data_IF_763014082470
#
_entry.id   IF_763014082470
#
_cell.length_a   1.000
_cell.length_b   1.000
_cell.length_c   1.000
_cell.angle_alpha   90.00
_cell.angle_beta   90.00
_cell.angle_gamma   90.00
#
_symmetry.space_group_name_H-M   'P 1'
#
loop_
_entity.id
_entity.type
_entity.pdbx_description
1 polymer ?
#
# COMPACT_ATOMS: atom_id res chain seq x y z
N UNK A 1 11.80 8.14 15.12
CA UNK A 1 11.99 7.30 13.82
C UNK A 1 11.34 6.65 13.00
N UNK A 2 11.31 7.52 12.17
CA UNK A 2 9.61 6.59 10.96
C UNK A 2 10.51 6.12 9.84
N UNK A 3 11.19 5.57 9.77
CA UNK A 3 11.89 4.44 8.55
C UNK A 3 12.61 4.08 8.87
N UNK A 4 12.82 2.79 8.36
CA UNK A 4 13.95 1.95 9.05
C UNK A 4 14.90 1.29 7.21
N UNK A 5 16.57 1.55 7.17
CA UNK A 5 17.37 1.74 6.31
C UNK A 5 16.83 -0.24 5.30
N UNK A 6 16.12 -1.15 6.93
CA UNK A 6 16.41 -2.29 6.33
C UNK A 6 14.49 -2.29 5.38
N UNK A 7 13.91 -1.44 5.59
CA UNK A 7 12.27 -1.54 4.91
C UNK A 7 12.52 -1.76 3.99
N UNK A 8 12.04 -2.61 2.65
CA UNK A 8 11.83 -2.46 1.49
C UNK A 8 11.04 -1.32 1.51
N UNK A 9 9.53 -1.10 1.75
CA UNK A 9 8.83 -0.04 2.04
C UNK A 9 9.52 1.58 1.93
N UNK A 10 9.83 1.38 3.10
CA UNK A 10 10.88 2.99 3.19
C UNK A 10 11.74 3.13 2.14
N UNK A 11 12.66 2.01 1.61
CA UNK A 11 13.34 2.27 0.17
C UNK A 11 12.45 2.56 -0.99
N UNK A 12 11.38 2.10 -0.90
CA UNK A 12 10.45 2.45 -2.34
C UNK A 12 10.07 4.12 -1.99
N UNK A 13 9.89 4.47 -0.92
CA UNK A 13 9.18 5.71 -0.82
C UNK A 13 10.36 7.15 -0.75
N UNK A 14 11.34 6.47 -0.17
CA UNK A 14 12.79 7.21 -0.58
C UNK A 14 13.25 7.16 -2.13
N UNK A 15 12.47 6.70 -2.85
CA UNK A 15 13.36 6.45 -3.95
C UNK A 15 14.05 5.43 -4.60
N UNK A 16 14.86 4.98 -3.53
CA UNK A 16 16.06 4.09 -3.38
C UNK A 16 15.89 2.45 -3.95
N UNK A 17 15.01 2.06 -4.27
CA UNK A 17 14.09 0.95 -4.78
C UNK A 17 13.46 1.34 -6.11
N UNK A 18 13.48 0.99 -6.58
CA UNK A 18 12.56 1.27 -8.25
C UNK A 18 11.21 0.15 -7.74
N UNK A 19 9.69 0.87 -7.89
CA UNK A 19 8.48 0.70 -7.83
C UNK A 19 7.51 1.45 -9.04
N UNK A 20 6.80 0.75 -9.63
CA UNK A 20 6.06 1.25 -10.73
C UNK A 20 4.72 1.77 -9.89
N UNK A 21 4.86 3.09 -9.45
CA UNK A 21 3.44 3.98 -8.78
C UNK A 21 2.32 4.12 -9.94
N UNK A 22 1.51 3.47 -9.08
CA UNK A 22 -0.19 4.28 -9.09
C UNK A 22 -0.51 5.34 -8.60
N UNK A 23 0.00 5.79 -7.50
CA UNK A 23 -0.59 7.02 -6.96
C UNK A 23 -0.04 7.50 -5.66
N UNK A 24 -0.02 8.71 -5.43
CA UNK A 24 0.69 9.04 -4.36
C UNK A 24 0.18 10.29 -3.42
N UNK A 25 0.05 10.46 -2.34
CA UNK A 25 -0.06 11.51 -1.77
C UNK A 25 0.25 11.92 -0.48
N UNK A 26 0.48 12.76 0.10
CA UNK A 26 1.07 13.58 1.82
C UNK A 26 1.20 12.35 2.42
N UNK A 27 0.36 11.27 2.58
CA UNK A 27 0.41 9.97 3.72
C UNK A 27 0.89 8.97 3.23
N UNK A 28 0.13 8.45 1.85
CA UNK A 28 -0.10 7.04 1.18
C UNK A 28 1.05 7.04 0.00
N UNK A 29 1.29 6.00 -0.66
CA UNK A 29 2.03 5.20 -2.02
C UNK A 29 1.56 4.47 -2.26
N UNK A 30 0.88 4.35 -3.39
CA UNK A 30 0.10 3.47 -3.94
C UNK A 30 1.11 2.62 -5.33
N UNK A 31 1.36 1.00 -5.22
CA UNK A 31 2.23 1.01 -6.33
C UNK A 31 1.96 -0.42 -6.47
N UNK A 32 2.07 -0.99 -7.58
CA UNK A 32 1.87 -2.49 -8.47
C UNK A 32 3.09 -3.19 -7.75
N UNK A 33 2.46 -4.47 -7.54
CA UNK A 33 3.18 -5.44 -6.60
C UNK A 33 3.97 -6.45 -7.77
N UNK A 34 5.10 -6.31 -7.17
CA UNK A 34 6.13 -6.93 -8.61
C UNK A 34 5.86 -8.85 -8.31
N UNK A 35 5.21 -9.03 -7.44
CA UNK A 35 4.68 -10.92 -7.68
C UNK A 35 3.35 -10.68 -7.39
N UNK A 36 2.43 -10.04 -8.10
CA UNK A 36 1.01 -10.15 -8.01
C UNK A 36 0.38 -11.25 -7.66
N UNK A 37 -0.67 -11.57 -7.01
CA UNK A 37 -1.70 -12.74 -7.30
C UNK A 37 -2.07 -12.62 -8.18
N UNK A 38 -2.95 -11.46 -8.98
CA UNK A 38 -3.40 -11.54 -9.93
C UNK A 38 -3.44 -10.36 -10.88
N UNK A 39 -3.80 -9.95 -12.06
CA UNK A 39 -4.17 -8.12 -12.79
C UNK A 39 -4.69 -7.64 -11.53
N UNK A 40 -4.18 -6.42 -11.48
CA UNK A 40 -4.55 -5.01 -10.48
C UNK A 40 -4.36 -5.06 -9.21
N UNK A 41 -2.95 -6.13 -8.93
CA UNK A 41 -2.63 -6.62 -7.60
C UNK A 41 -1.28 -5.44 -7.02
N UNK A 42 -2.44 -4.30 -6.40
CA UNK A 42 -1.58 -2.91 -5.87
C UNK A 42 -1.22 -3.08 -4.49
N UNK A 43 -0.38 -2.34 -3.69
CA UNK A 43 -0.05 -1.71 -2.54
C UNK A 43 -0.64 -1.13 -2.18
N UNK A 44 -1.21 -0.74 -1.31
CA UNK A 44 -0.91 0.79 -0.54
C UNK A 44 -0.19 0.83 0.85
N UNK A 45 0.61 1.92 0.99
CA UNK A 45 1.54 1.80 2.24
C UNK A 45 1.42 2.90 2.93
N UNK A 46 1.61 3.18 4.26
CA UNK A 46 1.58 4.40 4.94
C UNK A 46 2.90 4.95 4.38
N UNK A 47 3.37 6.29 4.39
CA UNK A 47 4.84 6.80 4.25
C UNK A 47 5.14 6.96 5.52
N UNK A 48 4.37 6.89 6.41
CA UNK A 48 5.00 6.55 8.04
C UNK A 48 5.35 5.44 8.39
N UNK A 49 6.43 4.80 8.77
CA UNK A 49 6.81 3.33 9.11
C UNK A 49 6.30 3.04 9.74
N UNK A 50 5.46 1.79 9.80
CA UNK A 50 4.42 1.13 11.04
C UNK A 50 5.16 -0.57 10.60
N UNK A 51 5.32 -1.51 11.26
CA UNK A 51 5.62 -2.70 11.24
C UNK A 51 4.04 -3.47 10.84
N UNK A 52 3.14 -3.39 11.53
CA UNK A 52 1.67 -3.94 11.16
C UNK A 52 0.80 -2.49 12.02
N UNK A 53 -0.57 -3.15 11.87
CA UNK A 53 -2.34 -2.98 12.34
C UNK A 53 -1.96 -2.81 14.10
N UNK A 54 -0.99 -3.19 14.75
CA UNK A 54 -0.90 -2.81 16.20
C UNK A 54 -0.08 -2.11 16.26
N UNK A 55 0.64 -1.19 15.39
CA UNK A 55 1.77 -0.52 15.80
C UNK A 55 1.38 1.16 14.85
N UNK A 56 0.48 0.84 13.83
CA UNK A 56 -0.17 1.95 13.09
C UNK A 56 -0.17 2.78 13.67
N UNK A 57 -0.16 4.65 13.91
CA UNK A 57 -1.16 5.80 14.07
C UNK A 57 -2.00 5.83 13.47
N UNK A 58 -3.37 6.16 14.20
CA UNK A 58 -4.87 6.03 13.63
C UNK A 58 -5.01 6.80 12.11
N UNK A 59 -4.44 7.95 12.57
CA UNK A 59 -4.18 8.81 11.44
C UNK A 59 -3.58 8.29 10.23
N UNK A 60 -2.79 7.76 9.93
CA UNK A 60 -2.03 6.96 9.20
C UNK A 60 -2.78 6.06 8.72
N UNK A 61 -3.40 4.83 9.62
CA UNK A 61 -4.06 3.95 9.43
C UNK A 61 -5.69 4.02 8.60
N UNK A 62 -6.32 5.78 8.78
CA UNK A 62 -7.64 6.19 8.20
C UNK A 62 -7.01 6.39 7.01
N UNK A 63 -5.85 7.08 6.47
CA UNK A 63 -5.41 7.60 5.26
C UNK A 63 -5.47 6.33 4.35
N UNK A 64 -4.56 5.68 4.65
CA UNK A 64 -4.30 4.18 4.07
C UNK A 64 -5.71 3.51 3.77
N UNK A 65 -6.55 3.78 4.56
CA UNK A 65 -8.32 2.61 4.11
C UNK A 65 -8.69 3.85 3.33
N UNK A 66 -8.29 5.47 3.35
CA UNK A 66 -9.18 5.96 2.83
C UNK A 66 -8.60 5.96 1.20
N UNK A 67 -7.30 5.46 0.53
CA UNK A 67 -6.69 5.28 -0.85
C UNK A 67 -6.99 4.00 -1.13
N UNK A 68 -7.14 3.25 0.14
CA UNK A 68 -7.64 1.89 -0.45
C UNK A 68 -8.58 1.80 -1.14
N UNK A 69 -9.84 2.54 -0.56
CA UNK A 69 -10.81 2.62 -1.24
C UNK A 69 -11.23 3.45 -2.87
N UNK A 70 -10.50 4.25 -2.50
CA UNK A 70 -10.00 5.34 -4.20
C UNK A 70 -9.47 4.06 -4.95
N UNK A 71 -8.23 3.65 -4.67
CA UNK A 71 -7.38 2.40 -5.49
C UNK A 71 -8.99 1.04 -6.29
N UNK A 72 -9.63 0.87 -5.11
CA UNK A 72 -10.92 -0.18 -5.38
C UNK A 72 -11.81 0.37 -6.18
N UNK A 73 -11.87 1.14 -6.09
CA UNK A 73 -13.00 1.90 -6.89
C UNK A 73 -12.60 2.16 -8.40
N UNK A 74 -10.95 2.57 -8.51
CA UNK A 74 -10.67 2.55 -9.79
C UNK A 74 -10.21 1.63 -10.53
N UNK A 75 -10.01 0.36 -9.83
CA UNK A 75 -9.72 -0.88 -10.39
C UNK A 75 -11.30 -1.58 -10.71
N UNK A 76 -12.25 -1.11 -9.94
CA UNK A 76 -13.89 -1.67 -10.26
C UNK A 76 -13.39 -1.16 -11.53
N UNK A 77 -13.71 0.01 -11.82
CA UNK A 77 -13.82 0.50 -13.58
C UNK A 77 -13.20 0.06 -14.24
N UNK A 78 -11.39 -0.31 -14.14
CA UNK A 78 -10.33 -0.80 -15.23
C UNK A 78 -10.79 -2.25 -15.50
N UNK A 79 -10.86 -2.74 -14.69
CA UNK A 79 -11.09 -3.94 -14.99
C UNK A 79 -12.25 -4.92 -14.26
N UNK A 80 -13.23 -4.53 -14.04
CA UNK A 80 -14.67 -4.87 -14.11
C UNK A 80 -14.75 -6.19 -13.43
N UNK A 81 -14.03 -6.44 -12.70
CA UNK A 81 -13.72 -8.10 -11.78
C UNK A 81 -15.23 -8.34 -11.09
N UNK A 82 -15.45 -9.67 -11.26
CA UNK A 82 -16.29 -10.62 -10.54
C UNK A 82 -16.74 -9.92 -9.02
N UNK A 83 -15.53 -9.16 -8.36
CA UNK A 83 -15.26 -9.12 -6.85
C UNK A 83 -13.73 -8.77 -6.42
N UNK A 84 -13.78 -8.02 -5.10
CA UNK A 84 -12.36 -7.54 -4.99
C UNK A 84 -11.99 -8.00 -3.89
N UNK A 85 -10.60 -8.42 -3.41
CA UNK A 85 -10.13 -9.03 -1.90
C UNK A 85 -9.05 -8.31 -1.60
N UNK A 86 -9.20 -7.46 -0.02
CA UNK A 86 -8.30 -6.82 0.28
C UNK A 86 -7.97 -7.30 1.45
N UNK A 87 -6.45 -7.29 1.68
CA UNK A 87 -5.95 -7.97 2.91
C UNK A 87 -5.27 -7.19 3.34
N UNK A 88 -4.82 -7.53 4.53
CA UNK A 88 -3.66 -7.19 5.44
C UNK A 88 -2.74 -8.05 6.21
N UNK A 89 -1.76 -8.17 6.53
CA UNK A 89 -1.12 -9.21 7.42
C UNK A 89 -0.47 -8.97 8.42
N UNK A 90 -0.23 -9.20 9.62
CA UNK A 90 0.46 -8.85 10.99
C UNK A 90 1.64 -9.81 11.14
N UNK A 91 2.93 -9.53 10.83
CA UNK A 91 3.26 -10.51 11.59
C UNK A 91 3.87 -11.76 10.20
N UNK A 92 3.90 -13.36 10.48
CA UNK A 92 4.06 -14.28 9.80
C UNK A 92 2.66 -15.14 9.35
N UNK A 93 1.83 -14.46 9.40
CA UNK A 93 0.78 -14.61 8.59
C UNK A 93 0.29 -15.17 7.13
#
# INVERSE_FOLDING_TARGET
MNSSENCIFCKIIRGTVPAIKVCEDEYTLTFMDINPAGPGHALVISKAHAANLLEIAEPDLLAVTRTTQRVAREEQKALAPDGLRIGQFNGAA
#
